data_IF_081735126408
#
_entry.id   IF_081735126408
#
_cell.length_a   1.000
_cell.length_b   1.000
_cell.length_c   1.000
_cell.angle_alpha   90.00
_cell.angle_beta   90.00
_cell.angle_gamma   90.00
#
_symmetry.space_group_name_H-M   'P 1'
#
loop_
_entity.id
_entity.type
_entity.pdbx_description
1 polymer ?
#
# COMPACT_ATOMS: atom_id res chain seq x y z
N UNK A 1 0.48 -3.25 8.86
CA UNK A 1 1.26 -3.01 8.90
C UNK A 1 1.04 -1.41 8.50
N UNK A 2 1.85 -0.27 8.56
CA UNK A 2 1.78 1.12 8.15
C UNK A 2 2.46 1.25 6.84
N UNK A 3 1.59 1.55 5.83
CA UNK A 3 1.93 2.05 4.75
C UNK A 3 2.32 3.61 4.69
N UNK A 4 3.53 4.16 3.95
CA UNK A 4 4.13 5.51 3.61
C UNK A 4 4.88 5.61 2.22
N UNK A 5 4.25 6.35 1.93
CA UNK A 5 4.69 7.08 0.79
C UNK A 5 6.04 7.17 0.97
N UNK A 6 6.91 6.92 -0.64
CA UNK A 6 8.55 7.39 -1.06
C UNK A 6 9.16 8.25 -0.43
N UNK A 7 7.96 9.54 -0.17
CA UNK A 7 8.26 10.95 -0.26
C UNK A 7 8.42 11.18 1.43
N UNK A 8 7.82 10.17 2.41
CA UNK A 8 7.59 9.75 3.81
C UNK A 8 5.74 10.39 4.75
N UNK A 9 5.30 10.29 3.11
CA UNK A 9 3.78 10.67 3.94
C UNK A 9 2.98 9.38 4.57
N UNK A 10 2.65 9.28 5.33
CA UNK A 10 1.62 8.29 5.94
C UNK A 10 0.07 8.37 5.48
N UNK A 11 0.12 7.01 4.38
CA UNK A 11 -1.46 6.71 3.50
C UNK A 11 -2.18 6.12 4.88
N UNK A 12 -1.74 5.46 5.25
CA UNK A 12 -2.26 4.68 6.60
C UNK A 12 -2.01 3.25 7.14
N UNK A 13 -3.15 2.52 7.36
CA UNK A 13 -2.56 1.44 7.84
C UNK A 13 -2.90 0.03 7.03
N UNK A 14 -2.69 -1.10 6.60
CA UNK A 14 -3.30 -1.76 5.81
C UNK A 14 -4.28 -2.81 6.86
N UNK A 15 -5.56 -2.79 6.05
CA UNK A 15 -6.54 -3.08 7.10
C UNK A 15 -6.97 -4.58 6.86
N UNK A 16 -6.90 -4.56 5.14
CA UNK A 16 -7.51 -6.38 4.52
C UNK A 16 -6.44 -6.18 3.36
N UNK A 17 -6.35 -7.77 2.85
CA UNK A 17 -5.73 -7.81 1.88
C UNK A 17 -6.42 -9.15 0.88
N UNK A 18 -6.84 -8.95 -0.17
CA UNK A 18 -7.33 -9.70 -1.25
C UNK A 18 -6.97 -10.55 -2.45
N UNK A 19 -6.57 -11.67 -2.51
CA UNK A 19 -6.01 -12.44 -3.10
C UNK A 19 -6.57 -12.55 -4.29
N UNK A 20 -6.95 -12.22 -5.80
CA UNK A 20 -7.26 -12.23 -7.12
C UNK A 20 -6.93 -13.08 -7.55
N UNK A 21 -5.57 -14.06 -7.72
CA UNK A 21 -4.85 -15.29 -8.30
C UNK A 21 -4.00 -14.39 -9.73
N UNK A 22 -4.73 -13.34 -10.15
CA UNK A 22 -3.44 -12.27 -10.95
C UNK A 22 -3.01 -11.20 -10.33
N UNK A 23 -3.44 -10.66 -9.24
CA UNK A 23 -2.60 -9.95 -8.23
C UNK A 23 -3.54 -9.69 -6.39
N UNK A 24 -2.45 -9.27 -6.33
CA UNK A 24 -3.28 -9.38 -4.81
C UNK A 24 -3.53 -7.36 -4.69
N UNK A 25 -4.72 -7.56 -3.81
CA UNK A 25 -5.12 -6.19 -3.57
C UNK A 25 -5.33 -5.89 -2.15
N UNK A 26 -4.79 -4.68 -2.00
CA UNK A 26 -4.26 -3.50 -0.33
C UNK A 26 -5.85 -3.04 -0.43
N UNK A 27 -6.34 -3.04 0.47
CA UNK A 27 -7.07 -1.55 1.18
C UNK A 27 -6.07 -1.47 2.40
N UNK A 28 -6.36 0.41 2.18
CA UNK A 28 -5.35 0.56 3.38
C UNK A 28 -6.07 1.67 4.08
N UNK A 29 -6.19 2.08 4.91
CA UNK A 29 -7.00 3.08 5.73
C UNK A 29 -6.40 4.08 6.97
N UNK A 30 -6.79 5.25 6.92
CA UNK A 30 -6.46 6.20 7.60
C UNK A 30 -7.44 6.12 8.82
N UNK A 31 -8.73 5.62 9.01
CA UNK A 31 -9.80 5.89 9.62
C UNK A 31 -10.71 6.82 9.16
N UNK A 32 -10.36 7.89 8.29
CA UNK A 32 -11.87 8.62 7.83
C UNK A 32 -11.53 7.85 6.10
N UNK A 33 -10.49 7.69 5.41
CA UNK A 33 -10.70 7.72 3.97
C UNK A 33 -10.02 5.82 4.09
N UNK A 34 -10.41 5.44 3.21
CA UNK A 34 -9.21 4.06 2.43
C UNK A 34 -9.03 4.46 0.79
N UNK A 35 -7.83 3.57 0.99
CA UNK A 35 -7.25 3.24 -0.36
C UNK A 35 -6.82 2.19 -0.44
N UNK A 36 -7.44 1.44 -1.99
CA UNK A 36 -7.85 0.64 -2.53
C UNK A 36 -6.64 0.37 -3.81
N UNK A 37 -5.62 -0.79 -3.77
CA UNK A 37 -4.98 -0.49 -5.11
C UNK A 37 -4.38 -2.43 -4.97
N UNK A 38 -4.35 -2.55 -6.39
CA UNK A 38 -3.24 -3.50 -6.89
C UNK A 38 -1.94 -3.55 -6.51
N UNK A 39 -1.27 -4.82 -6.51
CA UNK A 39 0.01 -4.58 -6.04
C UNK A 39 0.94 -5.20 -7.07
N UNK A 40 1.49 -4.06 -7.87
CA UNK A 40 1.84 -4.44 -8.95
C UNK A 40 3.55 -4.28 -8.76
N UNK A 41 4.22 -4.78 -9.85
CA UNK A 41 5.76 -4.84 -9.46
C UNK A 41 6.06 -3.21 -9.59
N UNK A 42 7.45 -3.00 -8.81
CA UNK A 42 7.71 -1.79 -8.48
C UNK A 42 7.05 -0.66 -7.67
N UNK A 43 5.27 -1.76 -7.16
CA UNK A 43 4.90 -0.70 -6.11
C UNK A 43 5.59 -0.76 -4.92
N UNK A 44 5.86 -1.73 -3.89
CA UNK A 44 6.82 -1.52 -3.04
C UNK A 44 7.72 -1.53 -2.57
N UNK A 45 8.75 -0.69 -2.21
CA UNK A 45 9.57 -0.10 -2.91
C UNK A 45 10.47 -0.80 -1.35
N UNK A 46 10.25 -0.92 0.10
CA UNK A 46 10.61 -1.62 0.93
C UNK A 46 9.92 -1.92 2.26
N UNK A 47 9.56 -3.77 2.54
CA UNK A 47 9.08 -4.40 4.03
C UNK A 47 10.06 -4.44 4.46
N UNK A 48 9.44 -3.65 5.85
CA UNK A 48 9.89 -3.53 7.22
C UNK A 48 9.24 -4.35 8.37
N UNK A 49 9.30 -6.04 8.62
CA UNK A 49 8.33 -6.77 9.29
C UNK A 49 8.68 -6.30 11.12
N UNK A 50 9.84 -5.90 11.21
CA UNK A 50 10.20 -5.85 12.44
C UNK A 50 9.60 -4.35 12.54
N UNK A 51 9.55 -3.27 12.18
CA UNK A 51 8.95 -1.99 12.30
C UNK A 51 7.61 -2.01 11.81
N UNK A 52 6.96 -2.97 11.18
CA UNK A 52 5.91 -3.11 10.83
C UNK A 52 5.16 -2.31 9.60
N UNK A 53 5.96 -2.15 8.94
CA UNK A 53 6.41 -0.80 8.06
C UNK A 53 6.31 -1.08 6.24
N UNK A 54 5.56 -0.29 5.03
CA UNK A 54 5.81 -0.78 4.05
C UNK A 54 6.00 0.55 3.21
N UNK A 55 7.27 0.78 2.88
CA UNK A 55 7.22 1.80 1.74
C UNK A 55 6.76 1.74 0.25
N UNK A 56 5.70 2.31 -0.39
CA UNK A 56 5.18 2.45 -1.69
C UNK A 56 5.65 3.32 -2.66
N UNK A 57 5.73 3.57 -3.77
CA UNK A 57 6.22 4.23 -4.60
C UNK A 57 4.90 5.48 -4.98
N UNK A 58 5.13 6.56 -5.09
CA UNK A 58 3.68 7.17 -4.78
C UNK A 58 3.38 7.91 -6.69
N UNK A 59 4.19 7.34 -7.40
CA UNK A 59 3.95 8.06 -9.00
C UNK A 59 3.08 6.44 -9.08
N UNK A 60 3.74 5.16 -8.76
CA UNK A 60 2.65 4.05 -9.87
C UNK A 60 1.46 3.93 -8.61
N UNK A 61 1.43 4.53 -6.94
CA UNK A 61 0.44 4.26 -6.48
C UNK A 61 -0.90 4.66 -7.31
N UNK A 62 -0.56 6.28 -7.55
CA UNK A 62 -1.41 7.00 -7.89
C UNK A 62 -1.81 6.14 -9.71
N UNK A 63 -1.44 5.59 -10.11
CA UNK A 63 -1.93 4.73 -11.54
C UNK A 63 -2.22 3.73 -11.59
N UNK A 64 -2.55 2.72 -10.35
CA UNK A 64 -3.36 1.84 -9.69
C UNK A 64 -4.47 1.63 -8.93
N UNK A 65 -4.54 2.77 -8.17
CA UNK A 65 -5.28 3.28 -6.91
C UNK A 65 -6.95 3.28 -7.70
N UNK A 66 -7.76 2.78 -7.25
CA UNK A 66 -8.98 2.33 -7.59
C UNK A 66 -10.51 3.30 -6.57
#
# INVERSE_FOLDING_TARGET
>A
CTVTLNNGDVLGVVEEIENYGASDVYTVTNGKAETIFALVDGLFLEVDLNNKRIVVDKSILEEVMV
#
